data_IF_518010851940
#
_entry.id   IF_518010851940
#
_cell.length_a   1.000
_cell.length_b   1.000
_cell.length_c   1.000
_cell.angle_alpha   90.00
_cell.angle_beta   90.00
_cell.angle_gamma   90.00
#
_symmetry.space_group_name_H-M   'P 1'
#
loop_
_entity.id
_entity.type
_entity.pdbx_description
1 polymer ?
#
# COMPACT_ATOMS: atom_id res chain seq x y z
N UNK A 1 25.99 -9.75 -1.69
CA UNK A 1 24.99 -10.06 -2.44
C UNK A 1 24.66 -9.10 -3.26
N UNK A 2 25.14 -9.82 -4.64
CA UNK A 2 24.83 -9.44 -6.43
C UNK A 2 23.12 -9.59 -6.33
N UNK A 3 22.41 -7.94 -5.90
CA UNK A 3 21.16 -8.03 -6.22
C UNK A 3 20.95 -8.17 -7.50
N UNK A 4 20.02 -9.59 -7.87
CA UNK A 4 20.01 -9.80 -9.11
C UNK A 4 19.29 -9.16 -10.13
N UNK A 5 19.43 -9.26 -11.35
CA UNK A 5 19.32 -8.22 -12.35
C UNK A 5 17.67 -8.41 -12.74
N UNK A 6 17.20 -7.64 -12.43
CA UNK A 6 15.68 -7.50 -12.87
C UNK A 6 15.10 -7.57 -14.08
N UNK A 7 13.92 -8.06 -14.55
CA UNK A 7 13.33 -7.63 -15.73
C UNK A 7 13.22 -5.91 -15.75
N UNK A 8 13.38 -5.36 -15.13
CA UNK A 8 12.84 -4.08 -15.06
C UNK A 8 14.19 -3.15 -15.62
N UNK A 9 15.84 -3.71 -15.60
CA UNK A 9 16.87 -3.49 -15.80
C UNK A 9 17.14 -3.01 -17.24
N UNK A 10 16.38 -3.82 -17.90
CA UNK A 10 16.16 -4.27 -19.28
C UNK A 10 15.46 -2.51 -20.25
N UNK A 11 14.61 -1.89 -19.43
CA UNK A 11 13.71 -0.81 -19.56
C UNK A 11 14.53 0.22 -20.19
N UNK A 12 14.18 1.09 -21.33
CA UNK A 12 14.92 1.92 -21.87
C UNK A 12 14.95 3.23 -20.88
N UNK A 13 16.00 3.62 -20.25
CA UNK A 13 16.40 4.83 -19.61
C UNK A 13 16.57 4.18 -18.22
N UNK A 14 16.42 3.23 -18.18
CA UNK A 14 17.12 2.70 -16.59
C UNK A 14 18.40 2.93 -16.26
N UNK A 15 18.94 2.89 -17.09
CA UNK A 15 20.61 3.51 -16.84
C UNK A 15 20.83 4.71 -16.18
N UNK A 16 20.04 5.53 -16.80
CA UNK A 16 20.59 7.48 -16.88
C UNK A 16 19.20 7.74 -15.75
N UNK A 17 18.64 6.73 -15.30
CA UNK A 17 17.78 6.75 -14.01
C UNK A 17 18.31 6.57 -12.82
N UNK A 18 19.28 5.56 -13.20
CA UNK A 18 19.78 4.95 -11.95
C UNK A 18 20.65 5.74 -11.69
N UNK A 19 21.53 6.57 -12.37
CA UNK A 19 22.16 7.16 -12.18
C UNK A 19 22.06 8.73 -11.66
N UNK A 20 20.77 9.55 -12.30
CA UNK A 20 20.60 10.13 -11.65
C UNK A 20 19.91 10.22 -10.28
N UNK A 21 19.35 9.37 -9.71
CA UNK A 21 19.18 9.01 -8.64
C UNK A 21 20.26 8.34 -7.43
N UNK A 22 21.69 7.66 -8.09
CA UNK A 22 23.15 7.96 -7.33
C UNK A 22 23.52 9.17 -7.44
N UNK A 23 23.17 9.82 -7.57
CA UNK A 23 23.62 11.18 -7.57
C UNK A 23 23.13 12.35 -6.84
N UNK A 24 22.12 11.76 -6.64
CA UNK A 24 21.18 12.78 -5.23
C UNK A 24 21.34 11.79 -4.20
N UNK A 25 21.60 11.00 -3.42
CA UNK A 25 21.76 10.05 -2.31
C UNK A 25 20.62 10.94 -0.99
N UNK A 26 19.63 9.73 -1.00
CA UNK A 26 19.14 10.87 0.60
C UNK A 26 19.82 10.18 2.04
N UNK A 27 19.77 10.89 2.72
CA UNK A 27 20.00 10.57 4.16
C UNK A 27 19.79 8.40 4.63
N UNK A 28 19.03 8.32 3.71
CA UNK A 28 18.60 6.62 4.24
C UNK A 28 18.79 5.94 2.86
N UNK A 29 19.84 6.45 1.71
CA UNK A 29 19.91 5.75 0.91
C UNK A 29 21.05 4.95 0.87
N UNK A 30 20.98 3.62 1.23
CA UNK A 30 22.35 2.71 1.39
C UNK A 30 22.61 2.54 -0.54
N UNK A 31 23.56 1.67 -0.36
CA UNK A 31 24.95 1.45 -1.51
C UNK A 31 24.16 0.97 -2.75
N UNK A 32 22.34 0.21 -2.57
CA UNK A 32 21.92 -0.13 -3.85
C UNK A 32 21.05 0.31 -5.00
N UNK A 33 21.15 -0.39 -6.06
CA UNK A 33 20.47 0.18 -6.88
C UNK A 33 19.08 0.91 -6.93
N UNK A 34 18.98 2.01 -6.99
CA UNK A 34 17.75 2.17 -6.62
C UNK A 34 17.15 2.68 -7.31
N UNK A 35 16.74 2.55 -8.81
CA UNK A 35 15.48 2.79 -9.34
C UNK A 35 15.19 1.78 -9.44
N UNK A 36 15.15 0.14 -9.43
CA UNK A 36 14.21 -0.71 -9.32
C UNK A 36 13.21 -0.93 -8.70
N UNK A 37 13.56 -0.12 -7.26
CA UNK A 37 12.33 -0.14 -6.36
C UNK A 37 10.82 0.71 -7.28
N UNK A 38 11.82 1.62 -7.64
CA UNK A 38 10.29 2.71 -8.32
C UNK A 38 9.88 2.37 -9.23
N UNK A 39 10.83 1.66 -10.35
CA UNK A 39 10.09 0.92 -11.42
C UNK A 39 9.25 0.11 -11.02
N UNK A 40 9.64 -1.00 -10.15
CA UNK A 40 8.55 -1.42 -9.50
C UNK A 40 7.46 -1.02 -9.08
N UNK A 41 7.39 -0.38 -7.96
CA UNK A 41 6.23 0.62 -7.71
C UNK A 41 5.25 0.86 -8.42
N UNK A 42 6.19 1.92 -9.02
CA UNK A 42 5.02 2.11 -10.32
C UNK A 42 4.37 1.28 -11.03
N UNK A 43 4.91 -0.09 -11.96
CA UNK A 43 4.51 -1.01 -12.23
C UNK A 43 3.22 -1.24 -11.43
N UNK A 44 3.39 -1.63 -10.55
CA UNK A 44 2.35 -2.25 -9.20
C UNK A 44 1.18 -1.23 -8.77
N UNK A 45 1.42 0.12 -9.35
CA UNK A 45 0.23 1.07 -9.17
C UNK A 45 -0.28 1.18 -10.90
N UNK A 46 0.37 0.73 -11.49
CA UNK A 46 -0.44 0.87 -12.98
C UNK A 46 -1.38 -0.22 -12.77
N UNK A 47 -1.00 -1.37 -12.73
CA UNK A 47 -1.53 -2.73 -12.54
C UNK A 47 -2.57 -2.32 -12.06
N UNK A 48 -2.84 -2.19 -10.72
CA UNK A 48 -4.06 -1.85 -9.50
C UNK A 48 -4.35 -0.75 -10.62
N UNK A 49 -3.93 -0.10 -10.61
CA UNK A 49 -4.95 1.13 -11.45
C UNK A 49 -5.91 0.66 -13.04
N UNK A 50 -4.88 -0.08 -13.65
CA UNK A 50 -5.74 -0.78 -14.59
C UNK A 50 -6.91 -1.85 -14.07
N UNK A 51 -6.60 -2.50 -13.59
CA UNK A 51 -7.47 -3.36 -12.76
C UNK A 51 -8.46 -2.47 -12.15
N UNK A 52 -8.25 -2.10 -11.20
CA UNK A 52 -9.64 -0.95 -11.22
C UNK A 52 -10.65 -0.62 -11.97
N UNK A 53 -9.81 0.38 -13.29
CA UNK A 53 -10.80 0.60 -14.26
C UNK A 53 -11.54 -0.55 -14.94
N UNK A 54 -10.94 -1.67 -14.71
CA UNK A 54 -11.79 -3.18 -15.74
C UNK A 54 -12.94 -3.45 -14.66
N UNK A 55 -12.66 -3.50 -13.26
CA UNK A 55 -13.69 -4.23 -12.16
C UNK A 55 -14.77 -2.86 -12.23
N UNK A 56 -14.71 -1.59 -12.27
CA UNK A 56 -15.49 -0.78 -12.31
C UNK A 56 -16.43 -0.76 -13.86
N UNK A 57 -15.68 -1.24 -15.02
CA UNK A 57 -16.21 -0.70 -16.03
C UNK A 57 -17.07 -2.53 -15.92
N UNK A 58 -17.43 -3.44 -15.34
CA UNK A 58 -17.74 -4.53 -15.80
C UNK A 58 -18.80 -4.39 -14.38
N UNK A 59 -18.65 -3.41 -13.32
CA UNK A 59 -19.88 -3.49 -12.27
C UNK A 59 -20.74 -2.22 -12.69
N UNK A 60 -19.92 -1.46 -13.79
CA UNK A 60 -21.35 -0.67 -14.38
C UNK A 60 -21.83 -0.85 -15.53
N UNK A 61 -21.42 -1.76 -15.78
CA UNK A 61 -22.01 -2.82 -17.36
C UNK A 61 -23.39 -3.86 -16.66
N UNK A 62 -22.89 -4.27 -15.12
CA UNK A 62 -23.59 -5.55 -14.58
C UNK A 62 -25.28 -4.85 -14.44
N UNK A 63 -26.30 -5.61 -15.13
CA UNK A 63 -27.70 -5.27 -15.10
C UNK A 63 -28.37 -4.57 -13.52
N UNK A 64 -27.63 -5.29 -12.79
CA UNK A 64 -28.46 -5.27 -11.49
C UNK A 64 -27.53 -4.63 -10.33
N UNK A 65 -26.88 -3.22 -11.23
CA UNK A 65 -26.26 -2.46 -10.24
C UNK A 65 -25.31 -3.12 -9.49
N UNK A 66 -24.64 -4.24 -9.97
CA UNK A 66 -23.41 -4.88 -9.49
C UNK A 66 -23.91 -5.56 -7.97
N UNK A 67 -24.92 -5.38 -7.85
CA UNK A 67 -25.41 -6.56 -6.51
C UNK A 67 -25.20 -7.48 -6.13
N UNK A 68 -25.70 -8.10 -7.29
CA UNK A 68 -25.93 -9.49 -8.09
C UNK A 68 -23.83 -9.96 -8.32
N UNK A 69 -23.43 -10.73 -7.59
CA UNK A 69 -22.50 -11.39 -8.21
C UNK A 69 -21.99 -12.39 -9.23
N UNK A 70 -20.87 -12.85 -10.27
CA UNK A 70 -21.34 -13.05 -11.92
C UNK A 70 -21.29 -14.54 -11.05
N UNK A 71 -21.89 -15.32 -12.32
CA UNK A 71 -22.18 -16.64 -11.75
C UNK A 71 -20.72 -17.14 -12.21
N UNK A 72 -20.27 -16.87 -12.77
CA UNK A 72 -18.67 -17.12 -13.28
C UNK A 72 -17.51 -16.70 -12.06
N UNK A 73 -15.90 -17.14 -11.91
CA UNK A 73 -15.15 -16.78 -11.25
C UNK A 73 -14.65 -15.27 -12.29
N UNK A 74 -14.73 -13.88 -12.12
CA UNK A 74 -14.48 -12.69 -12.77
C UNK A 74 -13.69 -12.06 -11.95
N UNK A 75 -12.81 -11.16 -12.48
CA UNK A 75 -11.95 -10.09 -11.98
C UNK A 75 -12.59 -9.37 -10.64
N UNK A 76 -14.31 -8.89 -11.03
CA UNK A 76 -14.79 -8.48 -10.29
C UNK A 76 -15.17 -9.28 -8.99
N UNK A 77 -15.61 -10.66 -9.16
CA UNK A 77 -16.01 -11.13 -7.90
C UNK A 77 -14.54 -11.71 -7.03
N UNK A 78 -13.28 -12.15 -7.59
CA UNK A 78 -12.19 -12.12 -7.12
C UNK A 78 -11.83 -10.78 -6.10
N UNK A 79 -12.50 -9.58 -6.77
CA UNK A 79 -11.99 -8.12 -5.65
C UNK A 79 -12.81 -8.00 -4.79
N UNK A 80 -13.92 -7.76 -5.26
CA UNK A 80 -15.27 -8.07 -4.44
C UNK A 80 -14.83 -8.73 -3.02
N UNK A 81 -14.27 -10.03 -2.94
CA UNK A 81 -14.16 -10.87 -2.24
C UNK A 81 -13.20 -10.57 -1.43
N UNK A 82 -12.09 -10.12 -2.34
CA UNK A 82 -10.38 -9.24 -1.14
C UNK A 82 -10.98 -7.91 -0.27
N UNK A 83 -11.66 -7.01 -1.12
CA UNK A 83 -12.43 -5.77 -0.60
C UNK A 83 -13.50 -6.00 0.30
N UNK A 84 -14.22 -7.14 0.75
CA UNK A 84 -15.14 -7.58 1.64
C UNK A 84 -14.32 -8.02 2.41
N UNK A 85 -13.23 -8.79 2.48
CA UNK A 85 -12.06 -9.07 3.81
C UNK A 85 -11.92 -8.30 4.14
N UNK A 86 -11.25 -7.48 3.52
CA UNK A 86 -10.50 -6.52 4.04
C UNK A 86 -11.55 -5.34 4.82
N UNK A 87 -12.69 -5.02 4.52
CA UNK A 87 -13.44 -4.17 4.94
C UNK A 87 -14.66 -4.99 6.21
N UNK A 88 -14.78 -5.91 6.08
CA UNK A 88 -14.70 -6.89 7.30
C UNK A 88 -13.45 -6.62 8.89
N UNK A 89 -12.77 -7.34 8.09
CA UNK A 89 -11.71 -6.73 9.33
C UNK A 89 -11.09 -5.55 9.72
N UNK A 90 -11.89 -4.86 9.24
CA UNK A 90 -11.63 -2.55 10.00
C UNK A 90 -12.44 -2.60 10.25
N UNK A 91 -14.02 -3.36 10.12
CA UNK A 91 -15.38 -2.99 10.76
C UNK A 91 -14.97 -3.20 11.97
N UNK A 92 -14.48 -4.87 12.48
CA UNK A 92 -14.36 -5.22 13.76
C UNK A 92 -13.30 -4.67 14.39
N UNK A 93 -12.48 -3.61 13.73
CA UNK A 93 -11.36 -3.16 14.21
C UNK A 93 -11.65 -1.52 15.05
N UNK A 94 -11.92 -0.83 13.90
CA UNK A 94 -12.41 0.51 13.96
C UNK A 94 -13.75 0.68 14.06
N UNK A 95 -15.22 0.03 13.82
CA UNK A 95 -16.76 0.17 14.53
C UNK A 95 -16.98 0.48 13.37
N UNK A 96 -18.16 1.34 13.53
CA UNK A 96 -18.82 2.02 11.91
C UNK A 96 -18.52 3.20 11.23
N UNK A 97 -17.32 3.45 11.97
CA UNK A 97 -16.51 4.17 11.28
C UNK A 97 -15.15 3.91 10.01
N UNK A 98 -15.36 2.59 10.59
CA UNK A 98 -14.57 1.62 8.70
C UNK A 98 -14.56 1.64 7.70
N UNK A 99 -15.92 2.63 6.94
CA UNK A 99 -16.25 2.93 5.86
C UNK A 99 -15.38 4.23 5.22
N UNK A 100 -15.18 5.43 6.42
CA UNK A 100 -14.73 6.27 6.12
C UNK A 100 -13.06 5.92 5.59
N UNK A 101 -12.48 5.48 6.76
CA UNK A 101 -11.30 5.08 6.44
C UNK A 101 -10.67 3.85 5.72
N UNK A 102 -11.62 3.46 5.02
CA UNK A 102 -11.54 2.04 4.00
C UNK A 102 -10.74 2.27 2.92
N UNK A 103 -11.53 3.11 1.81
CA UNK A 103 -10.73 4.35 0.85
C UNK A 103 -9.24 4.08 0.72
N UNK A 104 -8.57 4.34 1.77
CA UNK A 104 -7.01 4.80 1.77
C UNK A 104 -6.51 3.91 2.37
N UNK A 105 -6.82 3.00 3.55
CA UNK A 105 -6.40 2.18 3.96
C UNK A 105 -6.15 0.94 3.36
N UNK A 106 -7.62 0.27 2.67
CA UNK A 106 -8.05 -0.48 1.66
C UNK A 106 -6.91 -0.13 0.07
N UNK A 107 -6.81 0.86 -0.35
CA UNK A 107 -5.97 1.28 -1.15
C UNK A 107 -4.48 0.40 -0.69
N UNK A 108 -4.12 1.38 0.10
CA UNK A 108 -2.63 0.36 0.86
C UNK A 108 -2.51 -0.50 0.89
N UNK A 109 -3.51 -1.19 1.61
CA UNK A 109 -3.24 -2.61 2.08
C UNK A 109 -3.44 -3.65 0.59
N UNK A 110 -3.93 -3.34 -0.24
CA UNK A 110 -3.63 -4.22 -1.56
C UNK A 110 -2.51 -3.08 -2.12
N UNK A 111 -1.97 -2.03 -2.12
CA UNK A 111 -0.79 -2.09 -2.89
C UNK A 111 0.70 -2.60 -2.13
N UNK A 112 0.60 -2.58 -1.15
CA UNK A 112 1.31 -3.53 -0.29
C UNK A 112 1.43 -5.33 -0.78
N UNK A 113 0.12 -5.40 -0.59
CA UNK A 113 0.01 -6.73 -0.96
C UNK A 113 0.85 -7.29 -2.68
N UNK A 114 0.28 -6.07 -3.31
CA UNK A 114 0.61 -6.79 -4.88
C UNK A 114 2.08 -6.43 -4.93
N UNK A 115 2.39 -5.67 -3.88
CA UNK A 115 4.17 -5.04 -4.07
C UNK A 115 5.38 -7.07 -3.74
N UNK A 116 4.57 -7.27 -2.44
CA UNK A 116 4.57 -8.90 -2.30
C UNK A 116 4.88 -9.70 -3.04
N UNK A 117 3.75 -9.86 -3.61
CA UNK A 117 3.21 -10.71 -4.82
C UNK A 117 3.97 -10.52 -6.40
N UNK A 118 4.23 -10.08 -6.51
CA UNK A 118 5.66 -8.94 -7.50
C UNK A 118 6.81 -9.87 -7.03
N UNK A 119 7.05 -10.30 -6.60
CA UNK A 119 8.17 -10.95 -5.51
C UNK A 119 8.28 -12.10 -5.47
N UNK A 120 6.87 -12.79 -5.86
CA UNK A 120 6.37 -13.99 -6.16
C UNK A 120 7.27 -14.44 -7.97
N UNK A 121 7.11 -13.67 -8.49
CA UNK A 121 7.12 -13.89 -9.83
C UNK A 121 8.78 -13.50 -9.91
N UNK A 122 9.54 -14.58 -10.87
CA UNK A 122 11.06 -15.03 -10.91
C UNK A 122 11.13 -13.69 -11.78
N UNK A 123 12.54 -13.51 -11.62
CA UNK A 123 13.43 -11.73 -12.34
C UNK A 123 12.42 -10.48 -11.83
N UNK A 124 11.25 -10.90 -10.97
CA UNK A 124 10.99 -9.16 -10.41
C UNK A 124 11.30 -9.44 -8.51
N UNK A 125 11.97 -8.17 -8.27
CA UNK A 125 12.16 -8.01 -6.78
C UNK A 125 11.35 -6.96 -6.67
N UNK A 126 10.60 -7.55 -5.17
CA UNK A 126 9.21 -6.74 -4.38
C UNK A 126 9.98 -5.51 -4.12
N UNK A 127 9.34 -4.26 -4.96
CA UNK A 127 9.67 -2.77 -4.69
C UNK A 127 9.31 -2.34 -2.77
N UNK A 128 8.76 -3.54 -1.64
CA UNK A 128 8.80 -3.60 -0.72
C UNK A 128 9.60 -3.74 -0.12
N UNK A 129 10.96 -4.55 -0.58
CA UNK A 129 12.33 -4.79 -0.03
C UNK A 129 13.24 -3.79 0.16
N UNK A 130 12.91 -2.45 -0.51
CA UNK A 130 14.14 -1.45 -0.44
C UNK A 130 12.92 -0.55 0.86
N UNK A 131 13.84 -0.07 1.59
CA UNK A 131 13.55 1.00 2.99
C UNK A 131 12.82 2.16 2.76
N UNK A 132 13.05 2.69 1.69
CA UNK A 132 12.38 3.65 1.11
C UNK A 132 11.15 3.72 0.39
N UNK A 133 10.39 2.52 0.05
CA UNK A 133 9.22 2.23 -0.52
C UNK A 133 8.45 1.69 1.12
N UNK A 134 8.59 0.60 1.84
CA UNK A 134 8.16 0.54 3.23
C UNK A 134 8.02 1.96 4.06
N UNK A 135 9.66 2.78 4.04
CA UNK A 135 9.31 3.89 5.12
C UNK A 135 8.23 5.07 4.87
N UNK A 136 8.19 5.40 3.51
CA UNK A 136 7.10 6.07 2.79
C UNK A 136 5.74 5.50 2.85
N UNK A 137 5.03 4.68 3.00
CA UNK A 137 4.33 3.38 3.16
C UNK A 137 3.67 3.80 4.88
N UNK A 138 5.06 3.64 5.72
CA UNK A 138 5.02 3.55 7.04
C UNK A 138 5.10 5.10 7.28
N UNK A 139 5.28 5.94 7.11
CA UNK A 139 5.31 7.43 7.09
C UNK A 139 3.53 8.10 6.94
N UNK A 140 3.42 7.92 5.65
CA UNK A 140 1.69 7.93 4.96
C UNK A 140 0.93 7.59 6.11
N UNK A 141 0.92 5.90 6.72
CA UNK A 141 -0.09 5.72 7.58
C UNK A 141 0.23 6.40 9.22
N UNK A 142 1.35 6.86 9.24
CA UNK A 142 1.61 7.35 10.49
C UNK A 142 1.01 8.85 10.35
N UNK A 143 0.92 9.56 9.28
CA UNK A 143 0.14 11.09 9.43
C UNK A 143 -0.70 10.98 9.66
N UNK A 144 -1.50 10.20 8.85
CA UNK A 144 -2.84 9.53 8.81
C UNK A 144 -3.64 9.64 9.69
N UNK A 145 -2.95 8.75 10.09
CA UNK A 145 -3.20 8.35 11.85
C UNK A 145 -3.53 9.59 12.95
N UNK A 146 -2.46 10.37 12.95
CA UNK A 146 -2.42 10.88 13.78
C UNK A 146 -2.74 12.29 13.32
N UNK A 147 -3.53 12.80 12.19
CA UNK A 147 -3.99 13.61 11.71
C UNK A 147 -5.32 13.35 12.25
N UNK A 148 -6.09 12.47 11.33
CA UNK A 148 -7.34 11.93 11.88
C UNK A 148 -7.01 11.84 14.00
N UNK A 149 -6.23 11.40 14.27
CA UNK A 149 -6.86 10.98 16.08
C UNK A 149 -6.75 12.35 16.73
N UNK A 150 -5.46 13.26 16.17
CA UNK A 150 -5.95 15.18 16.61
C UNK A 150 -7.09 15.83 16.18
N UNK A 151 -7.65 15.07 14.66
CA UNK A 151 -9.01 15.80 14.57
C UNK A 151 -10.63 15.50 15.71
N UNK A 152 -10.11 14.31 15.80
CA UNK A 152 -11.28 13.25 16.64
C UNK A 152 -11.19 13.58 18.04
N UNK A 153 -10.13 13.30 18.73
CA UNK A 153 -9.89 13.49 20.11
C UNK A 153 -9.08 14.45 20.82
N UNK A 154 -8.72 15.42 19.71
CA UNK A 154 -7.73 16.86 20.36
C UNK A 154 -6.17 16.17 20.88
N UNK A 155 -6.10 16.73 21.94
CA UNK A 155 -4.59 16.87 22.49
C UNK A 155 -4.83 15.25 23.42
N UNK A 156 -6.01 14.76 23.83
CA UNK A 156 -5.98 13.50 24.08
C UNK A 156 -5.53 12.15 23.28
N UNK A 157 -5.69 12.75 22.06
CA UNK A 157 -4.63 11.43 21.29
C UNK A 157 -3.28 11.36 21.21
N UNK A 158 -2.56 12.56 21.79
CA UNK A 158 -1.34 12.35 22.30
C UNK A 158 -1.59 11.88 23.77
N UNK A 159 -1.80 12.44 24.50
CA UNK A 159 -1.80 11.84 25.76
C UNK A 159 -2.15 10.41 25.97
N UNK A 160 -2.77 9.82 24.81
CA UNK A 160 -3.13 8.66 25.14
C UNK A 160 -1.81 7.80 24.12
N UNK A 161 -1.29 7.84 23.55
CA UNK A 161 -0.15 7.96 22.65
C UNK A 161 1.14 7.77 23.75
N UNK A 162 0.80 8.53 24.38
CA UNK A 162 2.63 8.54 25.33
C UNK A 162 2.28 7.96 26.58
N UNK A 163 1.01 8.10 27.14
CA UNK A 163 0.59 7.25 28.39
C UNK A 163 -0.35 6.10 28.10
N UNK A 164 -0.30 5.13 27.43
CA UNK A 164 -1.55 4.23 26.87
C UNK A 164 -2.14 4.02 27.90
N UNK A 165 -1.88 3.17 29.29
CA UNK A 165 -2.21 3.62 30.83
C UNK A 165 -2.81 3.79 31.66
N UNK A 166 -2.64 5.20 31.33
CA UNK A 166 -3.29 6.18 32.34
C UNK A 166 -2.49 5.98 33.48
N UNK A 167 -1.31 4.91 33.89
CA UNK A 167 -0.63 4.96 35.07
C UNK A 167 1.02 5.92 34.76
N UNK A 168 1.09 6.63 35.71
CA UNK A 168 2.75 7.30 36.01
C UNK A 168 3.79 6.48 35.46
N UNK A 169 3.88 5.79 34.94
CA UNK A 169 4.87 4.75 34.51
C UNK A 169 4.42 4.20 33.36
N UNK A 170 3.25 4.83 32.79
CA UNK A 170 2.42 3.96 31.22
C UNK A 170 3.61 4.16 30.18
N UNK A 171 4.49 5.17 30.40
CA UNK A 171 5.05 5.00 29.06
C UNK A 171 6.44 4.31 28.92
N UNK A 172 7.19 3.70 29.90
CA UNK A 172 8.27 2.75 30.05
C UNK A 172 7.96 1.01 29.42
N UNK A 173 6.57 0.90 29.54
CA UNK A 173 5.77 -0.45 28.74
C UNK A 173 5.70 0.18 27.24
#
# INVERSE_FOLDING_TARGET
MDHGVSWLSFLPGYDNFSAFLSQHKGIVSGDAAVAQHVYAAILVMLVLFLVSLRARAQLNASKDGGIVPDANISLRNVFELVLESLYGQMKTIIGDDAARYFPVIGTLALYIFFCNVLGLIPGFLPPTDNWNTTFSCAAFVFFYYNYHGLRVNGIHHIIHLANPIGETWGWLL
#
